data_IF_118612202258
#
_entry.id   IF_118612202258
#
_cell.length_a   1.000
_cell.length_b   1.000
_cell.length_c   1.000
_cell.angle_alpha   90.00
_cell.angle_beta   90.00
_cell.angle_gamma   90.00
#
_symmetry.space_group_name_H-M   'P 1'
#
loop_
_entity.id
_entity.type
_entity.pdbx_description
1 polymer ?
#
# COMPACT_ATOMS: atom_id res chain seq x y z
N UNK A 1 -8.32 -0.01 -13.29
CA UNK A 1 -7.15 -0.04 -12.77
C UNK A 1 -6.47 -0.43 -13.97
N UNK A 2 -4.89 0.56 -13.77
CA UNK A 2 -4.21 0.64 -14.77
C UNK A 2 -3.17 -0.04 -14.94
N UNK A 3 -2.54 -1.61 -15.63
CA UNK A 3 -1.31 -2.56 -15.66
C UNK A 3 0.26 -1.33 -15.44
N UNK A 4 0.46 -1.29 -14.23
CA UNK A 4 1.86 -0.44 -14.35
C UNK A 4 2.43 -1.27 -15.36
N UNK A 5 3.06 -0.64 -16.46
CA UNK A 5 3.68 -1.11 -17.44
C UNK A 5 5.07 -0.56 -17.63
N UNK A 6 5.71 0.20 -16.95
CA UNK A 6 7.09 0.39 -16.56
C UNK A 6 7.78 -0.47 -15.75
N UNK A 7 8.97 -1.49 -16.52
CA UNK A 7 9.28 -2.46 -15.48
C UNK A 7 10.60 -2.18 -14.58
N UNK A 8 10.85 -0.95 -14.77
CA UNK A 8 11.68 -0.18 -13.95
C UNK A 8 10.73 -0.02 -12.45
N UNK A 9 9.53 0.66 -12.63
CA UNK A 9 8.73 1.21 -11.82
C UNK A 9 8.59 -0.64 -10.89
N UNK A 10 8.25 -1.05 -11.74
CA UNK A 10 7.75 -2.94 -11.18
C UNK A 10 8.69 -2.85 -10.38
N UNK A 11 9.95 -3.35 -10.63
CA UNK A 11 11.28 -3.85 -10.15
C UNK A 11 11.54 -2.98 -8.75
N UNK A 12 11.32 -1.79 -8.66
CA UNK A 12 11.27 -1.46 -7.57
C UNK A 12 10.50 -0.94 -6.56
N UNK A 13 8.91 -1.86 -6.68
CA UNK A 13 8.49 -2.36 -5.92
C UNK A 13 9.20 -3.40 -4.96
N UNK A 14 10.19 -4.08 -5.32
CA UNK A 14 10.61 -5.29 -4.46
C UNK A 14 11.82 -5.21 -4.02
N UNK A 15 12.17 -5.97 -3.13
CA UNK A 15 13.85 -6.18 -2.70
C UNK A 15 14.25 -7.41 -3.46
N UNK A 16 15.49 -7.63 -3.19
CA UNK A 16 16.34 -9.00 -3.22
C UNK A 16 15.68 -9.65 -1.61
N UNK A 17 15.20 -11.26 -1.60
CA UNK A 17 15.16 -11.74 -0.35
C UNK A 17 16.06 -12.03 0.29
N UNK A 18 17.36 -11.75 -0.43
CA UNK A 18 18.49 -11.99 0.52
C UNK A 18 18.87 -10.77 1.66
N UNK A 19 18.45 -9.76 1.06
CA UNK A 19 18.27 -8.46 1.24
C UNK A 19 17.63 -8.21 2.60
N UNK A 20 16.58 -9.14 2.79
CA UNK A 20 15.42 -8.97 3.73
C UNK A 20 15.82 -10.48 5.02
N UNK A 21 16.67 -11.41 4.59
CA UNK A 21 17.09 -12.06 5.94
C UNK A 21 17.49 -12.11 6.94
N UNK A 22 17.77 -10.90 7.44
CA UNK A 22 17.73 -10.76 8.75
C UNK A 22 17.13 -9.01 9.15
N UNK A 23 15.72 -9.30 8.37
CA UNK A 23 15.25 -7.88 9.43
C UNK A 23 13.60 -8.88 9.10
N UNK A 24 13.70 -8.65 11.11
CA UNK A 24 12.62 -9.81 11.54
C UNK A 24 11.11 -9.19 11.32
N UNK A 25 11.15 -8.11 10.38
CA UNK A 25 9.50 -7.68 9.97
C UNK A 25 9.23 -8.71 9.13
N UNK A 26 10.11 -9.34 8.23
CA UNK A 26 9.62 -10.29 7.03
C UNK A 26 9.54 -11.72 7.68
N UNK A 27 9.95 -12.15 8.56
CA UNK A 27 10.01 -13.26 9.12
C UNK A 27 8.79 -14.51 8.88
N UNK A 28 8.16 -13.60 8.85
CA UNK A 28 6.10 -14.37 8.46
C UNK A 28 6.35 -14.68 6.77
N UNK A 29 6.89 -13.67 6.06
CA UNK A 29 7.01 -13.88 4.58
C UNK A 29 8.19 -14.87 4.36
N UNK A 30 9.22 -15.08 5.17
CA UNK A 30 10.26 -16.12 4.92
C UNK A 30 9.57 -17.57 5.40
N UNK A 31 9.33 -17.58 6.48
CA UNK A 31 8.08 -18.53 6.61
C UNK A 31 7.40 -19.88 5.82
N UNK A 32 6.65 -18.59 5.18
CA UNK A 32 5.66 -18.71 4.27
C UNK A 32 5.91 -19.09 3.08
N UNK A 33 7.03 -18.53 2.30
CA UNK A 33 7.48 -18.40 1.55
C UNK A 33 7.77 -19.64 0.47
N UNK A 34 6.81 -20.50 0.08
CA UNK A 34 6.97 -21.84 -0.80
C UNK A 34 7.66 -21.54 -2.22
N UNK A 35 8.91 -20.16 -2.20
CA UNK A 35 9.72 -19.90 -3.14
C UNK A 35 8.93 -18.79 -4.03
N UNK A 36 7.23 -18.69 -4.15
CA UNK A 36 6.75 -17.59 -4.87
C UNK A 36 6.07 -16.24 -4.50
N UNK A 37 6.59 -15.77 -2.95
CA UNK A 37 6.51 -14.54 -2.78
C UNK A 37 7.40 -13.75 -2.37
N UNK A 38 7.16 -12.27 -2.85
CA UNK A 38 8.25 -11.25 -3.33
C UNK A 38 7.91 -10.52 -1.94
N UNK A 39 9.44 -9.68 -1.52
CA UNK A 39 9.60 -8.70 -0.47
C UNK A 39 9.53 -7.70 -1.13
N UNK A 40 8.21 -6.82 -0.28
CA UNK A 40 8.29 -5.82 -0.65
C UNK A 40 9.73 -4.59 -0.65
N UNK A 41 9.65 -3.65 -1.30
CA UNK A 41 10.90 -2.59 -1.22
C UNK A 41 10.42 -1.87 -0.13
N UNK A 42 11.35 -1.13 0.99
CA UNK A 42 11.07 0.09 1.75
C UNK A 42 10.52 0.88 1.42
N UNK A 43 10.44 1.20 0.35
CA UNK A 43 9.75 2.43 -0.23
C UNK A 43 7.89 1.57 -0.50
N UNK A 44 7.95 0.61 -0.86
CA UNK A 44 6.46 0.33 -0.89
C UNK A 44 5.58 0.13 0.73
N UNK A 45 6.45 -0.54 1.78
CA UNK A 45 6.40 -0.92 3.01
C UNK A 45 5.59 1.11 3.54
N UNK A 46 6.70 1.79 3.57
CA UNK A 46 6.33 3.46 3.57
C UNK A 46 5.22 3.89 3.33
N UNK A 47 4.59 3.57 1.47
CA UNK A 47 3.33 4.12 1.07
C UNK A 47 2.44 3.29 1.71
N UNK A 48 2.27 1.93 1.95
CA UNK A 48 1.30 1.26 2.54
C UNK A 48 1.09 1.68 4.01
N UNK A 49 2.41 1.96 5.08
CA UNK A 49 1.62 2.18 6.31
C UNK A 49 1.29 3.66 6.50
N UNK A 50 1.50 4.57 5.26
CA UNK A 50 1.15 6.01 4.91
C UNK A 50 -0.51 5.91 5.14
N UNK A 51 -0.97 4.96 3.88
CA UNK A 51 -2.03 4.51 3.38
C UNK A 51 -2.72 4.13 4.60
N UNK A 52 -2.45 3.11 5.01
CA UNK A 52 -3.34 2.56 6.35
C UNK A 52 -3.25 3.42 7.91
N UNK A 53 -2.26 4.41 7.72
CA UNK A 53 -2.71 5.57 8.78
C UNK A 53 -3.63 6.54 8.76
N UNK A 54 -3.81 6.49 7.07
CA UNK A 54 -4.80 7.70 6.45
C UNK A 54 -6.42 7.27 6.61
N UNK A 55 -6.39 5.98 6.46
CA UNK A 55 -7.61 4.80 6.07
C UNK A 55 -7.73 4.96 7.71
N UNK A 56 -7.16 4.08 8.91
CA UNK A 56 -7.18 4.74 10.31
C UNK A 56 -7.76 5.63 10.55
N UNK A 57 -7.56 6.57 10.48
CA UNK A 57 -8.09 8.42 10.94
C UNK A 57 -9.10 8.32 10.09
N UNK A 58 -9.52 7.88 9.04
CA UNK A 58 -10.50 8.44 8.19
C UNK A 58 -12.17 7.88 9.33
N UNK A 59 -11.53 6.43 9.59
CA UNK A 59 -12.55 5.47 10.59
C UNK A 59 -12.83 5.99 11.90
N UNK A 60 -11.57 6.44 12.37
CA UNK A 60 -11.69 7.30 13.77
C UNK A 60 -13.08 8.49 14.06
N UNK A 61 -12.46 9.22 12.63
CA UNK A 61 -13.32 10.31 12.51
C UNK A 61 -14.72 10.67 11.97
N UNK A 62 -15.04 9.34 11.31
CA UNK A 62 -16.42 9.51 10.53
C UNK A 62 -17.02 8.10 10.92
N UNK A 63 -17.98 8.44 11.32
CA UNK A 63 -19.09 7.35 11.99
C UNK A 63 -20.10 6.60 10.61
N UNK A 64 -20.31 7.78 9.57
CA UNK A 64 -21.00 7.43 8.94
C UNK A 64 -21.04 7.76 7.27
N UNK A 65 -19.58 8.34 6.97
CA UNK A 65 -19.55 8.34 5.17
C UNK A 65 -18.25 7.46 5.23
N UNK A 66 -18.81 7.33 3.46
CA UNK A 66 -17.72 6.35 3.14
C UNK A 66 -15.88 6.94 3.04
N UNK A 67 -15.17 6.14 3.02
CA UNK A 67 -13.89 6.68 3.13
C UNK A 67 -13.60 6.67 1.27
N UNK A 68 -13.33 7.69 1.01
CA UNK A 68 -13.03 8.08 -0.27
C UNK A 68 -11.67 7.71 -0.77
N UNK A 69 -11.53 6.72 -2.11
CA UNK A 69 -9.93 6.43 -2.33
C UNK A 69 -9.14 8.42 -2.50
N UNK A 70 -9.48 8.87 -3.23
CA UNK A 70 -8.63 10.14 -3.41
C UNK A 70 -8.39 10.87 -2.12
N UNK A 71 -9.31 10.93 -1.20
CA UNK A 71 -8.98 11.40 0.04
C UNK A 71 -7.66 11.07 0.47
N UNK A 72 -7.50 9.35 0.38
CA UNK A 72 -6.63 8.31 1.28
C UNK A 72 -5.13 9.06 0.10
N UNK A 73 -5.28 9.08 -1.26
CA UNK A 73 -4.27 9.02 -2.22
C UNK A 73 -3.90 10.72 -1.60
N UNK A 74 -4.48 11.70 -1.70
CA UNK A 74 -3.98 12.79 -1.44
C UNK A 74 -3.21 13.19 -0.46
N UNK A 75 -3.89 12.40 0.76
CA UNK A 75 -3.54 12.45 2.08
C UNK A 75 -1.85 11.67 2.13
N UNK A 76 -2.02 10.51 1.61
CA UNK A 76 -0.37 9.86 1.35
C UNK A 76 0.46 10.73 0.37
N UNK A 77 -0.22 11.34 -0.09
CA UNK A 77 1.26 11.86 -1.58
C UNK A 77 1.61 13.15 -0.02
N UNK A 78 0.42 13.76 0.44
CA UNK A 78 1.51 14.72 1.20
C UNK A 78 1.82 15.03 2.21
N UNK A 79 2.14 13.34 2.56
CA UNK A 79 2.70 12.33 3.88
C UNK A 79 4.12 12.25 3.72
N UNK A 80 4.43 11.86 2.10
CA UNK A 80 5.43 10.88 1.30
C UNK A 80 6.17 12.36 1.15
N UNK A 81 5.20 13.45 0.82
CA UNK A 81 6.17 14.35 -0.06
C UNK A 81 6.85 14.33 -1.26
N UNK A 82 7.92 14.95 -1.53
CA UNK A 82 8.89 14.36 -2.31
C UNK A 82 9.96 13.81 -2.07
N UNK A 83 10.10 13.00 -1.09
CA UNK A 83 11.25 12.37 -0.61
C UNK A 83 11.38 11.11 -1.77
N UNK A 84 12.06 10.26 -1.99
CA UNK A 84 12.74 9.58 -2.61
C UNK A 84 12.88 8.43 -2.54
N UNK A 85 11.25 7.90 -2.72
CA UNK A 85 10.77 6.67 -1.47
C UNK A 85 11.09 5.47 -2.45
N UNK A 86 10.99 5.32 -3.91
CA UNK A 86 11.25 4.54 -5.02
C UNK A 86 12.33 4.28 -5.44
N UNK A 87 13.54 5.12 -4.88
CA UNK A 87 14.73 5.16 -5.11
C UNK A 87 15.42 5.19 -6.86
N UNK A 88 13.98 5.32 -7.66
CA UNK A 88 14.21 5.42 -9.00
C UNK A 88 15.18 6.01 -10.02
N UNK A 89 16.31 6.90 -9.12
CA UNK A 89 17.42 7.37 -9.36
C UNK A 89 17.19 8.24 -10.79
N UNK A 90 18.27 8.05 -12.24
CA UNK A 90 17.89 9.27 -13.20
C UNK A 90 16.44 8.66 -13.78
N UNK A 91 16.16 7.35 -13.87
CA UNK A 91 14.33 7.17 -14.19
C UNK A 91 13.07 8.28 -13.97
N UNK A 92 13.04 8.75 -12.78
CA UNK A 92 12.82 9.97 -12.04
C UNK A 92 12.97 11.70 -13.49
N UNK A 93 14.23 11.70 -13.43
CA UNK A 93 15.03 12.93 -14.25
C UNK A 93 14.39 12.93 -15.56
N UNK A 94 14.04 11.36 -16.52
CA UNK A 94 13.92 11.00 -18.10
C UNK A 94 12.58 10.96 -17.77
N UNK A 95 11.47 11.08 -17.12
CA UNK A 95 10.18 11.01 -17.31
C UNK A 95 9.65 11.99 -16.19
N UNK A 96 10.65 13.21 -15.26
CA UNK A 96 9.67 14.25 -14.82
C UNK A 96 9.28 15.49 -15.63
N UNK A 97 9.29 15.57 -16.81
CA UNK A 97 8.73 16.55 -17.58
C UNK A 97 7.30 15.94 -18.35
N UNK A 98 5.94 16.17 -17.37
CA UNK A 98 4.87 15.46 -17.86
C UNK A 98 4.22 15.91 -16.24
N UNK A 99 3.00 16.23 -16.84
CA UNK A 99 1.65 15.98 -15.80
C UNK A 99 1.56 14.87 -14.98
N UNK A 100 2.07 13.27 -15.47
CA UNK A 100 2.21 12.18 -15.32
C UNK A 100 3.90 12.24 -14.94
N UNK A 101 4.44 11.90 -13.46
CA UNK A 101 5.37 11.75 -13.37
C UNK A 101 5.48 10.29 -12.83
N UNK A 102 6.11 9.20 -13.68
CA UNK A 102 6.35 8.17 -12.90
C UNK A 102 5.52 7.67 -11.62
N UNK A 103 6.52 8.39 -10.88
CA UNK A 103 7.04 8.26 -9.15
C UNK A 103 4.73 8.79 -8.69
N UNK A 104 4.66 9.83 -9.08
CA UNK A 104 3.19 10.00 -8.83
C UNK A 104 2.60 8.95 -9.09
N UNK A 105 2.08 7.95 -10.48
CA UNK A 105 1.60 7.23 -10.76
C UNK A 105 1.64 6.10 -10.22
N UNK A 106 3.48 5.51 -9.67
CA UNK A 106 3.02 4.77 -9.32
C UNK A 106 2.65 4.42 -8.03
N UNK A 107 2.84 5.70 -6.71
CA UNK A 107 2.35 5.92 -5.88
C UNK A 107 0.91 5.75 -5.60
N UNK A 108 0.29 6.06 -6.88
CA UNK A 108 -1.27 6.44 -6.53
C UNK A 108 -1.87 4.80 -6.93
N UNK A 109 -0.74 4.25 -7.77
CA UNK A 109 -1.20 3.04 -8.01
C UNK A 109 -1.17 1.64 -7.09
N UNK A 110 -0.10 1.84 -5.71
CA UNK A 110 -0.25 1.21 -4.70
C UNK A 110 -1.47 1.58 -3.93
N UNK A 111 -1.50 2.81 -3.23
CA UNK A 111 -2.34 3.33 -2.65
C UNK A 111 -4.13 2.63 -3.40
N UNK A 112 -4.35 2.56 -4.34
CA UNK A 112 -5.85 2.44 -4.87
C UNK A 112 -5.97 1.25 -4.59
N UNK A 113 -4.50 0.02 -4.69
CA UNK A 113 -4.86 -1.63 -4.62
C UNK A 113 -4.80 -1.98 -3.12
N UNK A 114 -3.84 -0.97 -2.71
CA UNK A 114 -3.78 -1.28 -0.98
C UNK A 114 -5.33 -1.12 -0.16
N UNK A 115 -5.99 0.19 -0.83
CA UNK A 115 -7.58 0.60 -0.34
C UNK A 115 -8.60 -0.32 -0.82
N UNK A 116 -8.41 -0.88 -2.32
CA UNK A 116 -9.60 -1.39 -2.49
C UNK A 116 -9.56 -3.12 -1.48
N UNK A 117 -7.70 -3.47 -1.27
CA UNK A 117 -7.93 -4.95 -0.27
C UNK A 117 -8.52 -4.28 1.04
N UNK A 118 -7.80 -3.17 1.23
CA UNK A 118 -7.99 -2.80 3.10
C UNK A 118 -9.94 -2.94 3.21
N UNK A 119 -10.58 -2.08 2.32
CA UNK A 119 -11.81 -2.02 2.89
C UNK A 119 -12.55 -3.48 2.50
N UNK A 120 -12.37 -4.04 1.31
CA UNK A 120 -13.07 -5.27 1.22
C UNK A 120 -12.45 -6.24 2.63
N UNK A 121 -11.07 -6.33 3.34
CA UNK A 121 -10.69 -6.97 4.81
C UNK A 121 -11.37 -5.91 5.88
N UNK A 122 -11.99 -5.00 5.89
CA UNK A 122 -12.58 -4.64 6.97
C UNK A 122 -14.32 -4.81 6.46
N UNK A 123 -15.03 -4.85 5.63
CA UNK A 123 -16.21 -5.51 5.79
C UNK A 123 -16.11 -6.80 6.03
N UNK A 124 -15.40 -7.78 5.28
CA UNK A 124 -14.60 -9.18 6.21
C UNK A 124 -15.03 -8.80 7.93
N UNK A 125 -14.30 -7.97 8.35
CA UNK A 125 -13.76 -7.97 9.72
C UNK A 125 -15.52 -7.61 10.59
N UNK A 126 -16.05 -6.32 10.17
CA UNK A 126 -17.29 -6.02 10.19
C UNK A 126 -18.15 -7.24 10.09
N UNK A 127 -18.58 -8.03 9.17
CA UNK A 127 -19.69 -9.09 8.91
C UNK A 127 -19.32 -10.27 10.24
N UNK A 128 -17.71 -10.75 10.20
CA UNK A 128 -17.50 -11.41 11.23
C UNK A 128 -17.99 -11.62 12.74
N UNK A 129 -17.42 -9.72 13.25
CA UNK A 129 -18.16 -9.28 14.30
C UNK A 129 -19.36 -9.29 14.52
N UNK A 130 -20.45 -9.10 13.72
CA UNK A 130 -21.58 -8.83 13.54
C UNK A 130 -22.73 -10.07 14.14
N UNK A 131 -21.91 -11.59 13.23
CA UNK A 131 -21.65 -13.19 13.33
C UNK A 131 -21.75 -13.16 14.89
N UNK A 132 -20.53 -12.83 15.69
CA UNK A 132 -19.98 -13.29 16.62
C UNK A 132 -20.87 -12.97 17.43
N UNK A 133 -21.53 -11.42 17.41
CA UNK A 133 -22.26 -11.13 18.51
C UNK A 133 -24.06 -11.81 18.59
N UNK A 134 -24.36 -11.76 17.47
CA UNK A 134 -25.54 -12.95 17.37
C UNK A 134 -25.68 -14.15 17.39
N UNK A 135 -24.11 -14.59 17.71
CA UNK A 135 -24.47 -16.38 18.42
C UNK A 135 -24.40 -16.12 19.45
N UNK A 136 -23.91 -15.04 20.53
CA UNK A 136 -24.13 -14.95 21.78
C UNK A 136 -25.55 -14.11 22.34
N UNK A 137 -25.89 -14.19 21.54
CA UNK A 137 -27.57 -13.50 21.92
C UNK A 137 -28.47 -14.51 21.87
N UNK A 138 -28.20 -16.02 21.33
CA UNK A 138 -28.96 -17.06 21.69
C UNK A 138 -29.17 -17.79 22.70
#
# INVERSE_FOLDING_TARGET
MTKLSCDVCRASLVMDAASACDDQSYHLLTLKNNGGLVVPSEGTVRVIRAAEWAIRQALVGRRSQPIKPLEVIYTVHKRIGSEYVFLLGEHISETQYGIESHSHTLLTSIVSLFFKLRMHHIARLATLCFQCVSVRQK
#
